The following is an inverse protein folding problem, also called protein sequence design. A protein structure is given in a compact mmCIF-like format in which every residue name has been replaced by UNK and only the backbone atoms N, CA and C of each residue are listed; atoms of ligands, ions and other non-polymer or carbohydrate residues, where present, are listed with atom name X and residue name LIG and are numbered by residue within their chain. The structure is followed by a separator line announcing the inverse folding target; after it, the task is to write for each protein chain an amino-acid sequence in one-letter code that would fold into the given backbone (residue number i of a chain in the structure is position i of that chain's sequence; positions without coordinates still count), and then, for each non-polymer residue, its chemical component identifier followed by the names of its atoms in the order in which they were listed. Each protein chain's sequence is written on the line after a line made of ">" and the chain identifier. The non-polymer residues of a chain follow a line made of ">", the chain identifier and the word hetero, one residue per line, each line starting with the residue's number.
data_IF_971807593632
#
_entry.id   IF_971807593632
#
_cell.length_a   1.000
_cell.length_b   1.000
_cell.length_c   1.000
_cell.angle_alpha   90.00
_cell.angle_beta   90.00
_cell.angle_gamma   90.00
#
_symmetry.space_group_name_H-M   'P 1'
#
loop_
_entity.id
_entity.type
_entity.pdbx_description
1 polymer ?
#
# COMPACT_ATOMS: atom_id res chain seq x y z
N UNK A 1 8.58 -33.77 -13.60
CA UNK A 1 8.55 -33.09 -12.42
C UNK A 1 7.21 -32.36 -13.07
N UNK A 2 6.12 -32.49 -11.70
CA UNK A 2 4.92 -32.24 -11.65
C UNK A 2 5.14 -30.71 -11.00
N UNK A 3 4.60 -29.74 -12.06
CA UNK A 3 3.98 -28.19 -11.42
C UNK A 3 2.46 -27.67 -10.90
N UNK A 4 1.81 -27.49 -10.56
CA UNK A 4 1.25 -26.77 -9.92
C UNK A 4 1.04 -25.69 -9.60
N UNK A 5 -0.12 -24.76 -10.01
CA UNK A 5 0.36 -23.48 -9.88
C UNK A 5 -1.77 -23.20 -9.12
N UNK A 6 -1.56 -22.89 -8.08
CA UNK A 6 -2.49 -22.32 -6.94
C UNK A 6 -2.80 -21.02 -7.40
N UNK A 7 -3.97 -20.67 -7.01
CA UNK A 7 -4.26 -19.39 -6.75
C UNK A 7 -6.07 -19.46 -5.76
N UNK A 8 -6.13 -18.69 -4.59
CA UNK A 8 -7.05 -18.71 -4.16
C UNK A 8 -7.66 -17.23 -3.74
N UNK A 9 -9.35 -16.82 -3.95
CA UNK A 9 -10.01 -15.93 -3.40
C UNK A 9 -9.98 -16.16 -1.82
N UNK A 10 -10.26 -15.17 -1.50
CA UNK A 10 -10.35 -14.58 0.04
C UNK A 10 -11.54 -13.84 0.23
N UNK A 11 -12.49 -14.13 1.98
CA UNK A 11 -12.98 -13.11 2.21
C UNK A 11 -12.60 -12.62 3.73
N UNK A 12 -13.11 -11.78 4.06
CA UNK A 12 -12.50 -11.09 5.72
C UNK A 12 -13.81 -11.66 6.55
N UNK A 13 -13.62 -12.53 7.16
CA UNK A 13 -14.91 -13.00 8.20
C UNK A 13 -14.59 -12.87 9.79
N UNK A 14 -15.73 -12.58 10.63
CA UNK A 14 -15.13 -12.18 11.66
C UNK A 14 -15.71 -13.63 12.52
N UNK A 15 -14.27 -14.12 13.34
CA UNK A 15 -14.38 -15.24 13.83
C UNK A 15 -14.02 -14.29 15.71
N UNK A 16 -14.68 -14.71 16.76
CA UNK A 16 -14.54 -14.11 17.85
C UNK A 16 -13.94 -12.55 18.27
N UNK A 17 -15.11 -12.16 17.06
CA UNK A 17 -14.35 -10.51 17.09
C UNK A 17 -13.62 -10.19 16.62
N UNK A 18 -12.65 -10.80 16.09
CA UNK A 18 -11.63 -10.31 15.17
C UNK A 18 -11.83 -10.78 13.51
N UNK A 19 -11.47 -9.80 12.86
CA UNK A 19 -11.48 -10.43 11.20
C UNK A 19 -10.56 -11.24 10.68
N UNK A 20 -11.01 -12.61 10.22
CA UNK A 20 -9.87 -13.34 9.76
C UNK A 20 -9.95 -13.49 8.21
N UNK A 21 -8.86 -13.50 7.19
CA UNK A 21 -9.29 -13.56 5.90
C UNK A 21 -9.41 -15.63 5.93
N UNK A 22 -10.06 -15.83 5.11
CA UNK A 22 -10.84 -17.26 4.67
C UNK A 22 -11.24 -17.06 3.72
N UNK A 23 -10.05 -18.61 2.90
CA UNK A 23 -10.09 -18.94 1.58
C UNK A 23 -11.72 -19.33 1.38
N UNK A 24 -12.50 -18.46 0.04
CA UNK A 24 -14.09 -19.06 -0.20
C UNK A 24 -14.18 -19.58 -1.88
N UNK A 25 -12.72 -20.04 -2.62
CA UNK A 25 -12.44 -20.63 -3.92
C UNK A 25 -10.92 -21.06 -3.57
N UNK A 26 -10.85 -21.98 -3.82
CA UNK A 26 -9.58 -22.61 -4.73
C UNK A 26 -9.37 -23.18 -6.26
N UNK A 27 -8.30 -22.75 -6.85
CA UNK A 27 -8.00 -23.17 -8.17
C UNK A 27 -6.34 -23.44 -8.09
N UNK A 28 -6.61 -24.47 -9.01
CA UNK A 28 -4.89 -25.00 -9.42
C UNK A 28 -5.17 -25.16 -10.93
N UNK A 29 -4.00 -25.45 -11.37
CA UNK A 29 -3.33 -25.85 -12.81
C UNK A 29 -2.21 -26.93 -12.32
N UNK A 30 -2.24 -28.14 -13.06
CA UNK A 30 -1.28 -29.04 -12.88
C UNK A 30 -1.04 -29.39 -14.21
N UNK A 31 0.09 -29.27 -14.37
CA UNK A 31 1.27 -29.39 -15.44
C UNK A 31 2.73 -30.62 -15.22
N UNK A 32 2.21 -31.83 -16.24
CA UNK A 32 3.34 -32.65 -16.30
C UNK A 32 3.73 -33.04 -17.86
N UNK A 33 4.85 -32.62 -17.84
CA UNK A 33 4.75 -32.85 -19.97
C UNK A 33 3.73 -31.88 -20.59
N UNK A 34 3.45 -32.74 -21.36
CA UNK A 34 2.04 -32.05 -22.17
C UNK A 34 0.44 -32.59 -21.75
N UNK A 35 0.79 -32.81 -20.09
CA UNK A 35 -0.22 -33.31 -19.36
C UNK A 35 -0.88 -32.08 -18.63
N UNK A 36 -2.04 -32.04 -18.59
CA UNK A 36 -2.57 -30.84 -18.16
C UNK A 36 -3.81 -31.20 -17.30
N UNK A 37 -4.33 -30.81 -16.23
CA UNK A 37 -5.06 -30.78 -15.50
C UNK A 37 -5.78 -29.50 -14.57
N UNK A 38 -7.01 -29.41 -14.47
CA UNK A 38 -7.55 -28.25 -13.55
C UNK A 38 -8.09 -28.97 -12.51
N UNK A 39 -8.13 -28.32 -11.47
CA UNK A 39 -9.27 -28.42 -10.35
C UNK A 39 -9.64 -26.87 -9.81
N UNK A 40 -10.92 -26.86 -9.35
CA UNK A 40 -11.69 -25.72 -9.06
C UNK A 40 -12.85 -25.90 -8.26
N UNK A 41 -13.01 -25.22 -6.79
CA UNK A 41 -14.00 -25.76 -5.92
C UNK A 41 -13.77 -24.38 -5.34
N UNK A 42 -15.60 -24.45 -4.83
CA UNK A 42 -15.83 -22.91 -3.54
C UNK A 42 -15.75 -23.93 -2.46
N UNK A 43 -15.16 -22.52 -1.40
CA UNK A 43 -15.19 -23.00 0.08
C UNK A 43 -16.27 -21.98 0.91
N UNK A 44 -17.07 -22.57 1.71
CA UNK A 44 -17.70 -22.30 2.90
C UNK A 44 -17.10 -22.16 3.99
N UNK A 45 -16.80 -20.61 4.28
CA UNK A 45 -16.01 -20.48 5.18
C UNK A 45 -16.81 -20.83 6.97
N UNK A 46 -16.17 -21.13 7.38
CA UNK A 46 -16.82 -21.65 9.02
C UNK A 46 -17.76 -20.11 9.13
N UNK A 47 -18.90 -20.16 10.03
CA UNK A 47 -20.01 -19.21 10.04
C UNK A 47 -20.22 -18.37 9.17
N UNK A 48 -19.73 -18.39 7.63
CA UNK A 48 -19.95 -17.34 7.18
C UNK A 48 -21.35 -16.90 7.00
N UNK A 49 -21.38 -15.59 6.10
CA UNK A 49 -23.12 -15.16 6.61
C UNK A 49 -22.90 -14.53 4.72
N UNK A 50 -21.97 -13.48 4.56
CA UNK A 50 -22.27 -13.18 3.53
C UNK A 50 -20.85 -12.35 3.01
N UNK A 51 -20.64 -12.62 1.89
CA UNK A 51 -19.07 -12.04 1.27
C UNK A 51 -19.55 -10.22 1.35
N UNK A 52 -18.17 -9.69 1.65
CA UNK A 52 -17.96 -8.48 1.46
C UNK A 52 -18.15 -7.79 0.39
N UNK A 53 -18.45 -6.76 0.48
CA UNK A 53 -19.03 -5.85 -0.95
C UNK A 53 -18.00 -6.06 -1.87
N UNK A 54 -16.80 -5.60 -1.09
CA UNK A 54 -15.21 -5.97 -2.02
C UNK A 54 -15.48 -7.00 -3.33
N UNK A 55 -15.31 -8.15 -2.51
CA UNK A 55 -15.10 -9.47 -2.25
C UNK A 55 -16.15 -10.08 -3.68
N UNK A 56 -17.39 -9.73 -3.09
CA UNK A 56 -18.25 -10.24 -4.52
C UNK A 56 -18.14 -9.34 -5.77
N UNK A 57 -17.95 -8.11 -5.55
CA UNK A 57 -17.80 -7.04 -6.87
C UNK A 57 -16.52 -7.77 -8.14
N UNK A 58 -15.65 -8.23 -7.09
CA UNK A 58 -14.57 -8.29 -7.64
C UNK A 58 -14.33 -10.08 -8.64
N UNK A 59 -14.82 -10.90 -7.52
CA UNK A 59 -14.86 -12.57 -8.08
C UNK A 59 -16.01 -12.66 -8.63
N UNK A 60 -17.35 -11.93 -8.59
CA UNK A 60 -18.69 -12.06 -9.46
C UNK A 60 -19.42 -13.27 -8.65
N UNK A 61 -18.71 -14.01 -7.19
CA UNK A 61 -19.29 -14.69 -6.65
C UNK A 61 -20.68 -14.81 -5.95
N UNK A 62 -21.48 -15.58 -5.25
CA UNK A 62 -22.32 -15.62 -4.83
C UNK A 62 -22.65 -15.71 -3.17
N UNK A 63 -23.70 -15.02 -2.23
CA UNK A 63 -23.74 -15.60 -1.34
C UNK A 63 -24.21 -16.97 -0.94
N UNK A 64 -25.04 -17.15 -1.65
CA UNK A 64 -25.77 -18.55 -1.82
C UNK A 64 -24.57 -19.55 -2.70
N UNK A 65 -24.04 -19.16 -3.31
CA UNK A 65 -23.11 -20.33 -3.97
C UNK A 65 -21.98 -20.77 -2.87
N UNK A 66 -21.17 -20.20 -2.22
CA UNK A 66 -20.42 -20.02 -1.02
C UNK A 66 -21.50 -20.64 0.18
N UNK A 67 -22.77 -20.90 0.42
CA UNK A 67 -23.44 -21.29 1.96
C UNK A 67 -23.80 -22.54 0.81
N UNK A 68 -23.71 -22.98 -0.01
CA UNK A 68 -24.05 -24.31 -0.63
C UNK A 68 -22.45 -25.18 -0.87
N UNK A 69 -21.34 -24.36 -0.93
CA UNK A 69 -20.12 -24.96 -1.07
C UNK A 69 -19.63 -25.60 0.31
N UNK A 70 -18.95 -26.69 -0.20
CA UNK A 70 -18.05 -27.56 0.73
C UNK A 70 -17.30 -27.01 2.41
N UNK A 71 -17.32 -27.59 3.12
CA UNK A 71 -16.07 -26.90 4.08
C UNK A 71 -14.62 -27.04 3.34
N UNK A 72 -13.57 -26.01 4.08
CA UNK A 72 -12.40 -26.19 3.90
C UNK A 72 -11.80 -27.99 3.53
N UNK A 73 -11.74 -28.25 4.75
CA UNK A 73 -11.60 -29.74 4.87
C UNK A 73 -11.70 -30.45 3.79
N UNK A 74 -13.07 -30.65 3.50
CA UNK A 74 -13.86 -31.50 2.24
C UNK A 74 -13.22 -30.88 1.51
N UNK A 75 -13.25 -29.83 0.76
CA UNK A 75 -12.40 -29.44 -0.29
C UNK A 75 -10.94 -29.69 -0.08
N UNK A 76 -10.17 -29.45 0.90
CA UNK A 76 -8.92 -30.46 0.68
C UNK A 76 -8.46 -31.62 0.50
N UNK A 77 -9.46 -32.23 1.17
CA UNK A 77 -9.48 -33.97 0.85
C UNK A 77 -9.78 -34.05 -0.53
N UNK A 78 -10.83 -33.29 -1.69
CA UNK A 78 -11.26 -33.55 -3.18
C UNK A 78 -9.63 -32.87 -3.87
N UNK A 79 -9.09 -32.00 -3.47
CA UNK A 79 -7.87 -31.62 -3.80
C UNK A 79 -6.84 -32.75 -3.91
N UNK A 80 -6.96 -33.06 -2.54
CA UNK A 80 -5.79 -34.59 -2.26
C UNK A 80 -6.05 -35.44 -3.39
N UNK A 81 -7.41 -35.82 -3.14
CA UNK A 81 -7.57 -36.57 -4.67
C UNK A 81 -7.41 -36.87 -5.78
N UNK A 82 -7.32 -35.29 -6.09
CA UNK A 82 -7.69 -34.67 -7.28
C UNK A 82 -5.68 -34.98 -7.47
N UNK A 83 -5.32 -35.17 -7.07
CA UNK A 83 -3.67 -35.21 -7.25
C UNK A 83 -3.10 -36.42 -7.17
N UNK A 84 -3.35 -37.33 -6.00
CA UNK A 84 -3.03 -38.55 -6.02
C UNK A 84 -2.23 -39.06 -7.73
N UNK A 85 -3.55 -39.26 -8.54
CA UNK A 85 -2.58 -39.86 -9.64
C UNK A 85 -1.35 -39.41 -10.37
N UNK A 86 -0.82 -38.14 -9.80
CA UNK A 86 0.43 -37.56 -10.39
C UNK A 86 1.61 -38.07 -9.41
N UNK A 87 1.10 -37.99 -8.23
CA UNK A 87 1.86 -38.07 -7.33
C UNK A 87 2.91 -39.33 -7.21
N UNK A 88 2.27 -40.30 -7.52
CA UNK A 88 2.99 -41.97 -7.26
C UNK A 88 4.67 -42.17 -7.92
N UNK A 89 4.50 -40.97 -9.29
CA UNK A 89 5.95 -41.21 -9.32
C UNK A 89 6.81 -40.60 -10.16
N UNK A 90 6.67 -38.69 -9.13
CA UNK A 90 7.21 -37.70 -9.86
C UNK A 90 7.26 -36.58 -8.45
N UNK A 91 8.64 -36.29 -8.63
CA UNK A 91 8.50 -34.86 -7.58
C UNK A 91 7.59 -33.67 -8.18
N UNK A 92 7.10 -33.06 -7.23
CA UNK A 92 6.26 -32.13 -7.25
C UNK A 92 6.68 -31.16 -6.67
N UNK A 93 6.22 -29.44 -7.60
CA UNK A 93 6.79 -28.24 -7.22
C UNK A 93 5.40 -27.70 -7.34
N UNK A 94 4.67 -26.81 -6.50
CA UNK A 94 3.63 -25.92 -6.17
C UNK A 94 3.84 -24.41 -5.91
N UNK A 95 3.02 -23.89 -6.99
CA UNK A 95 3.72 -22.32 -6.95
C UNK A 95 2.54 -21.34 -6.58
N UNK A 96 2.68 -20.16 -6.22
CA UNK A 96 1.05 -19.22 -6.28
C UNK A 96 1.77 -18.02 -6.68
N UNK A 97 1.02 -17.07 -7.13
CA UNK A 97 1.40 -15.45 -7.46
C UNK A 97 2.18 -15.09 -6.25
N UNK A 98 1.51 -14.55 -5.26
CA UNK A 98 1.96 -13.62 -3.89
C UNK A 98 1.62 -14.96 -2.93
N UNK A 99 2.68 -14.22 -1.66
CA UNK A 99 2.98 -14.82 -0.08
C UNK A 99 1.38 -15.07 0.24
N UNK A 100 0.24 -14.71 -0.45
CA UNK A 100 -1.10 -14.35 0.91
C UNK A 100 -1.77 -15.97 0.51
N UNK A 101 -1.66 -16.69 -0.86
CA UNK A 101 -2.09 -17.76 -0.57
C UNK A 101 -1.18 -19.18 0.12
N UNK A 102 -0.07 -19.34 0.24
CA UNK A 102 0.81 -19.87 1.24
C UNK A 102 0.44 -19.72 2.51
N UNK A 103 0.13 -18.05 2.93
CA UNK A 103 -0.23 -17.50 3.93
C UNK A 103 -1.41 -18.17 4.77
N UNK A 104 -2.46 -17.97 4.10
CA UNK A 104 -3.90 -18.58 4.26
C UNK A 104 -3.93 -19.65 4.20
N UNK A 105 -3.81 -20.65 3.47
CA UNK A 105 -3.93 -21.77 3.15
C UNK A 105 -3.30 -22.81 4.54
N UNK A 106 -1.69 -21.91 4.78
CA UNK A 106 -1.60 -22.01 5.83
C UNK A 106 -2.57 -22.44 7.74
N UNK A 107 -2.54 -21.20 7.59
CA UNK A 107 -3.93 -20.56 8.75
C UNK A 107 -5.10 -21.42 8.68
N UNK A 108 -5.68 -21.64 7.34
CA UNK A 108 -6.62 -22.41 7.31
C UNK A 108 -6.39 -23.98 7.54
N UNK A 109 -5.58 -24.86 7.41
CA UNK A 109 -4.89 -25.90 7.89
C UNK A 109 -4.63 -26.15 9.18
N UNK A 110 -4.16 -24.63 9.75
CA UNK A 110 -3.95 -24.79 11.61
C UNK A 110 -5.29 -24.62 12.16
N UNK A 111 -6.54 -23.95 11.61
CA UNK A 111 -8.02 -23.63 11.93
C UNK A 111 -8.65 -24.78 12.12
N UNK A 112 -8.43 -25.78 11.02
CA UNK A 112 -9.20 -26.87 10.81
C UNK A 112 -8.44 -28.29 11.38
N UNK A 113 -7.32 -27.78 12.16
CA UNK A 113 -6.24 -29.40 12.17
C UNK A 113 -6.03 -30.16 11.26
N UNK A 114 -6.19 -29.73 9.89
CA UNK A 114 -5.53 -30.73 8.51
C UNK A 114 -4.18 -30.36 8.98
N UNK A 115 -3.21 -31.40 8.02
CA UNK A 115 -2.06 -31.33 7.56
C UNK A 115 -1.99 -29.77 6.85
N UNK A 116 -0.31 -29.22 7.09
CA UNK A 116 -0.45 -28.07 6.08
C UNK A 116 0.88 -28.73 5.14
N UNK A 117 0.84 -29.63 5.26
CA UNK A 117 2.55 -30.10 4.52
C UNK A 117 2.49 -29.78 3.35
N UNK A 118 0.86 -29.86 2.44
CA UNK A 118 1.15 -29.70 1.31
C UNK A 118 1.17 -28.40 0.70
N UNK A 119 1.52 -26.97 1.58
CA UNK A 119 1.55 -25.67 1.13
C UNK A 119 2.83 -25.12 1.93
N UNK A 120 3.34 -26.19 2.59
CA UNK A 120 4.44 -25.63 3.48
C UNK A 120 5.58 -25.19 2.36
N UNK A 121 5.68 -25.74 1.55
CA UNK A 121 6.57 -25.16 0.05
C UNK A 121 6.35 -24.65 -0.78
N UNK A 122 5.15 -24.33 -1.09
CA UNK A 122 4.67 -23.06 -1.94
C UNK A 122 5.50 -22.11 -1.98
N UNK A 123 6.01 -21.96 -3.93
CA UNK A 123 6.33 -21.03 -4.24
C UNK A 123 6.28 -19.91 -4.72
N UNK A 124 6.75 -18.11 -4.27
CA UNK A 124 6.16 -17.03 -4.71
C UNK A 124 6.98 -16.74 -6.06
N UNK A 125 6.06 -16.80 -7.41
CA UNK A 125 6.29 -16.52 -8.79
C UNK A 125 6.64 -15.09 -8.83
N UNK A 126 5.68 -14.22 -7.89
CA UNK A 126 5.31 -12.98 -8.15
C UNK A 126 6.74 -11.90 -7.93
N UNK A 127 7.57 -12.29 -7.25
CA UNK A 127 9.12 -11.77 -6.88
C UNK A 127 10.05 -12.08 -8.05
N UNK A 128 10.19 -13.42 -8.14
CA UNK A 128 11.10 -14.14 -9.00
C UNK A 128 10.65 -13.60 -10.58
N UNK A 129 9.79 -13.34 -11.06
CA UNK A 129 9.49 -12.89 -12.58
C UNK A 129 8.91 -11.36 -12.85
N UNK A 130 8.84 -10.79 -11.40
CA UNK A 130 8.79 -9.48 -11.51
C UNK A 130 10.83 -8.66 -11.36
N UNK A 131 11.16 -9.63 -10.49
CA UNK A 131 12.89 -9.46 -11.00
C UNK A 131 13.70 -9.07 -12.90
N UNK A 132 12.96 -10.13 -13.13
CA UNK A 132 13.38 -10.56 -14.88
C UNK A 132 13.15 -8.65 -15.25
N UNK A 133 11.60 -8.14 -15.18
CA UNK A 133 10.94 -6.85 -15.67
C UNK A 133 11.91 -5.71 -15.53
N UNK A 134 12.97 -5.15 -16.34
CA UNK A 134 13.00 -4.14 -16.21
C UNK A 134 13.08 -2.86 -17.26
N UNK A 135 13.24 -1.48 -16.95
CA UNK A 135 13.34 -0.38 -17.90
C UNK A 135 14.32 -0.21 -17.88
N UNK A 136 15.05 0.21 -18.84
CA UNK A 136 16.49 0.96 -18.86
C UNK A 136 17.49 0.58 -17.62
N UNK A 137 17.61 -0.62 -17.76
CA UNK A 137 18.14 -0.86 -16.72
C UNK A 137 18.13 -1.06 -14.96
N UNK A 138 16.37 -0.30 -14.88
CA UNK A 138 16.44 -0.69 -13.58
C UNK A 138 15.04 -1.17 -13.41
N UNK A 139 15.01 -1.78 -12.36
CA UNK A 139 13.73 -2.65 -11.63
C UNK A 139 12.32 -2.01 -11.74
N UNK A 140 11.65 -2.02 -12.62
CA UNK A 140 10.35 -1.48 -12.53
C UNK A 140 9.48 -1.62 -11.35
N UNK A 141 9.39 -2.70 -10.70
CA UNK A 141 8.73 -2.92 -9.91
C UNK A 141 9.36 -4.33 -8.74
N UNK A 142 9.56 -4.26 -7.62
CA UNK A 142 9.65 -5.72 -6.88
C UNK A 142 8.90 -6.48 -7.06
N UNK A 143 7.72 -6.07 -6.95
CA UNK A 143 6.12 -6.82 -7.16
C UNK A 143 5.16 -6.57 -8.06
N UNK A 144 5.05 -6.98 -9.30
CA UNK A 144 4.64 -6.09 -10.47
C UNK A 144 2.81 -6.94 -10.02
N UNK A 145 1.52 -6.54 -10.70
CA UNK A 145 0.53 -7.43 -10.31
C UNK A 145 0.33 -8.23 -11.53
N UNK A 146 -0.49 -9.22 -11.54
CA UNK A 146 -0.75 -10.53 -12.24
C UNK A 146 -0.94 -9.60 -13.88
N UNK A 147 -1.89 -8.44 -13.77
CA UNK A 147 -2.26 -8.08 -15.06
C UNK A 147 -0.85 -7.34 -15.45
N UNK A 148 0.02 -6.70 -14.69
CA UNK A 148 1.41 -6.59 -15.39
C UNK A 148 1.99 -7.55 -16.09
N UNK A 149 2.17 -8.55 -15.40
CA UNK A 149 2.80 -9.67 -15.94
C UNK A 149 1.85 -10.52 -17.10
N UNK A 150 1.11 -10.38 -17.40
CA UNK A 150 0.19 -10.69 -18.02
C UNK A 150 0.57 -9.70 -19.42
N UNK A 151 0.84 -8.44 -19.58
CA UNK A 151 1.64 -7.40 -20.18
C UNK A 151 2.62 -7.62 -20.55
N UNK A 152 3.23 -7.60 -19.87
CA UNK A 152 4.81 -8.11 -20.01
C UNK A 152 5.44 -9.11 -20.71
N UNK A 153 4.58 -10.51 -21.01
CA UNK A 153 4.53 -11.49 -21.40
C UNK A 153 3.56 -12.29 -22.35
N UNK A 154 2.67 -10.80 -22.76
CA UNK A 154 1.93 -10.99 -24.11
C UNK A 154 0.98 -11.91 -24.02
N UNK A 155 0.77 -12.37 -22.33
CA UNK A 155 -0.63 -13.02 -22.58
C UNK A 155 -2.13 -12.48 -21.96
N UNK A 156 -2.45 -12.40 -23.14
CA UNK A 156 -4.11 -12.47 -23.22
C UNK A 156 -5.27 -12.14 -22.24
N UNK A 157 -6.13 -11.79 -22.58
CA UNK A 157 -7.44 -11.26 -21.25
C UNK A 157 -6.86 -10.33 -20.08
N UNK A 158 -7.91 -10.60 -20.09
CA UNK A 158 -7.93 -9.35 -18.06
C UNK A 158 -7.94 -10.31 -17.12
N UNK A 159 -7.88 -9.38 -15.69
CA UNK A 159 -7.38 -10.88 -14.99
C UNK A 159 -8.96 -10.69 -13.98
N UNK A 160 -9.48 -12.33 -14.24
CA UNK A 160 -10.62 -11.94 -14.09
C UNK A 160 -11.22 -11.97 -12.32
N UNK A 161 -10.19 -12.57 -11.51
CA UNK A 161 -10.33 -12.47 -9.97
C UNK A 161 -10.88 -14.01 -9.55
N UNK A 162 -10.76 -14.78 -10.72
CA UNK A 162 -11.73 -16.56 -10.58
C UNK A 162 -9.96 -17.24 -10.07
N UNK A 163 -9.96 -17.92 -9.67
CA UNK A 163 -8.75 -18.71 -8.33
C UNK A 163 -8.37 -20.07 -9.83
N UNK A 164 -9.88 -20.31 -10.58
CA UNK A 164 -8.52 -21.15 -11.64
C UNK A 164 -8.14 -20.69 -13.07
N UNK A 165 -9.03 -18.78 -13.25
CA UNK A 165 -8.28 -18.46 -14.35
C UNK A 165 -7.22 -17.62 -14.23
N UNK A 166 -7.11 -17.35 -12.91
CA UNK A 166 -5.45 -16.66 -12.12
C UNK A 166 -4.60 -17.78 -11.91
N UNK A 167 -5.15 -18.64 -11.51
CA UNK A 167 -4.07 -20.14 -11.80
C UNK A 167 -3.38 -20.84 -13.12
N UNK A 168 -4.27 -20.32 -13.87
CA UNK A 168 -4.05 -20.46 -15.54
C UNK A 168 -3.30 -19.50 -15.90
N UNK A 169 -3.41 -18.41 -15.75
CA UNK A 169 -2.59 -16.51 -16.17
C UNK A 169 -1.43 -17.55 -15.38
N UNK A 170 -1.00 -17.37 -14.28
CA UNK A 170 0.65 -17.69 -13.66
C UNK A 170 0.84 -18.83 -14.08
N UNK A 171 0.26 -19.55 -14.80
CA UNK A 171 1.09 -21.26 -15.81
C UNK A 171 1.64 -20.36 -16.86
N UNK A 172 0.88 -19.77 -17.00
CA UNK A 172 1.30 -19.45 -18.63
C UNK A 172 2.30 -18.31 -18.62
N UNK A 173 2.07 -17.50 -17.63
CA UNK A 173 2.92 -16.01 -17.06
C UNK A 173 4.56 -16.80 -16.70
N UNK A 174 4.83 -18.08 -16.08
CA UNK A 174 5.81 -18.91 -15.59
C UNK A 174 6.66 -19.58 -17.07
N UNK A 175 5.59 -19.90 -17.58
CA UNK A 175 5.82 -20.81 -19.01
C UNK A 175 6.88 -19.73 -19.83
N UNK A 176 5.74 -18.94 -20.04
CA UNK A 176 6.49 -17.62 -20.81
C UNK A 176 7.67 -17.04 -20.77
N UNK A 177 7.92 -16.65 -19.18
CA UNK A 177 9.53 -16.14 -18.50
C UNK A 177 10.67 -17.29 -18.53
N UNK A 178 10.23 -18.32 -18.79
CA UNK A 178 11.39 -19.59 -18.66
C UNK A 178 11.81 -19.54 -20.21
N UNK A 179 10.94 -18.81 -21.47
CA UNK A 179 11.32 -19.30 -22.80
C UNK A 179 11.64 -17.98 -23.52
N UNK A 180 11.59 -16.52 -22.94
CA UNK A 180 11.96 -15.65 -23.06
C UNK A 180 11.80 -14.10 -21.94
N UNK A 181 12.25 -13.24 -22.53
CA UNK A 181 12.57 -12.19 -21.70
C UNK A 181 11.56 -11.35 -22.08
N UNK A 182 10.87 -10.15 -20.73
CA UNK A 182 9.39 -9.72 -20.68
C UNK A 182 9.26 -8.34 -22.53
N UNK A 183 8.48 -8.15 -23.25
CA UNK A 183 8.58 -7.25 -24.02
C UNK A 183 8.64 -5.68 -24.08
N UNK A 184 10.17 -5.35 -24.74
CA UNK A 184 9.87 -4.16 -24.08
C UNK A 184 9.26 -2.83 -24.40
N UNK A 185 7.92 -2.88 -25.32
CA UNK A 185 7.02 -2.11 -25.66
C UNK A 185 6.03 -1.97 -24.67
N UNK A 186 5.96 -3.32 -24.06
CA UNK A 186 5.00 -3.67 -23.16
C UNK A 186 5.39 -3.22 -21.65
N UNK A 187 6.38 -3.64 -21.57
CA UNK A 187 7.14 -3.02 -20.09
C UNK A 187 7.00 -1.42 -20.53
N UNK A 188 7.36 -0.39 -21.21
CA UNK A 188 7.42 0.72 -21.36
C UNK A 188 6.14 1.22 -21.27
N UNK A 189 4.83 1.06 -21.62
CA UNK A 189 3.35 1.25 -21.53
C UNK A 189 3.44 0.93 -19.82
N UNK A 190 3.70 0.05 -19.50
CA UNK A 190 3.16 0.05 -17.57
C UNK A 190 3.86 0.91 -17.01
N UNK A 191 5.30 1.16 -17.55
CA UNK A 191 5.80 2.24 -16.73
C UNK A 191 5.09 3.60 -16.40
N UNK A 192 4.70 4.08 -18.19
CA UNK A 192 4.19 5.34 -18.53
C UNK A 192 2.80 5.05 -17.83
N UNK A 193 2.35 3.98 -17.64
CA UNK A 193 0.71 4.04 -16.58
C UNK A 193 1.00 3.78 -14.99
N UNK A 194 2.16 3.46 -14.87
CA UNK A 194 2.62 3.71 -13.03
C UNK A 194 2.90 5.07 -12.70
N UNK A 195 3.47 5.97 -13.83
CA UNK A 195 4.27 7.07 -13.57
C UNK A 195 2.96 7.99 -13.85
N UNK A 196 1.95 7.81 -14.69
CA UNK A 196 0.86 8.42 -14.93
C UNK A 196 -0.08 8.73 -13.64
N UNK A 197 -0.59 7.31 -13.01
CA UNK A 197 -0.85 6.66 -11.72
C UNK A 197 -0.39 7.96 -10.83
N UNK A 198 1.27 7.71 -10.50
CA UNK A 198 1.74 8.35 -9.36
C UNK A 198 1.65 9.84 -9.19
N UNK A 199 1.35 10.55 -10.26
CA UNK A 199 1.02 11.82 -10.30
C UNK A 199 -0.35 12.13 -10.11
N UNK A 200 -1.26 11.54 -10.62
CA UNK A 200 -2.73 11.60 -10.21
C UNK A 200 -3.17 11.65 -9.09
N UNK A 201 -2.51 10.46 -8.25
CA UNK A 201 -2.55 10.41 -6.73
C UNK A 201 -1.78 11.74 -6.24
N UNK A 202 -0.42 11.90 -6.21
CA UNK A 202 0.18 13.01 -6.04
C UNK A 202 -0.98 14.19 -5.79
N UNK A 203 -1.38 14.81 -7.20
CA UNK A 203 -1.72 15.57 -7.32
C UNK A 203 -3.18 15.55 -6.81
N UNK A 204 -4.12 14.65 -6.16
CA UNK A 204 -5.07 14.30 -5.76
C UNK A 204 -4.86 14.48 -4.12
N UNK A 205 -3.69 14.05 -3.57
CA UNK A 205 -3.30 14.17 -2.45
C UNK A 205 -2.74 15.59 -1.66
N UNK A 206 -2.53 16.26 -3.19
CA UNK A 206 -2.55 18.04 -2.71
C UNK A 206 -3.73 18.62 -2.97
N UNK A 207 -4.18 18.43 -3.58
CA UNK A 207 -5.56 19.36 -3.37
C UNK A 207 -6.57 18.90 -2.53
N UNK A 208 -6.15 17.53 -1.79
CA UNK A 208 -6.87 17.17 -0.40
C UNK A 208 -6.71 17.71 0.78
N UNK A 209 -4.59 18.29 0.41
CA UNK A 209 -4.13 19.05 1.54
C UNK A 209 -4.89 20.48 1.52
N UNK A 210 -4.62 21.10 0.32
CA UNK A 210 -5.02 22.77 0.11
C UNK A 210 -6.45 22.45 0.64
N UNK A 211 -7.38 21.92 0.20
CA UNK A 211 -8.28 22.07 0.89
C UNK A 211 -9.20 22.31 2.55
N UNK A 212 -8.31 20.90 2.87
CA UNK A 212 -8.35 20.69 4.49
C UNK A 212 -7.52 22.24 5.11
N UNK A 213 -5.88 22.29 4.61
CA UNK A 213 -5.90 23.37 5.14
C UNK A 213 -6.57 24.99 4.74
N UNK A 214 -7.13 25.07 4.00
CA UNK A 214 -8.00 26.72 3.78
C UNK A 214 -9.00 26.00 4.31
N UNK A 215 -9.58 25.05 4.42
CA UNK A 215 -10.80 25.21 5.59
C UNK A 215 -10.60 25.11 7.19
N UNK A 216 -9.18 24.65 7.40
CA UNK A 216 -9.00 24.59 8.98
C UNK A 216 -8.46 26.20 9.63
N UNK A 217 -8.17 27.23 8.34
CA UNK A 217 -7.46 28.43 8.24
C UNK A 217 -8.69 29.53 8.15
N UNK A 218 -9.65 28.87 7.48
CA UNK A 218 -10.80 29.95 6.92
C UNK A 218 -11.26 31.08 7.87
N UNK A 219 -10.76 30.59 9.71
CA UNK A 219 -11.80 31.37 10.27
C UNK A 219 -10.80 32.56 10.62
N UNK A 220 -9.79 32.56 10.04
CA UNK A 220 -8.26 33.53 10.15
C UNK A 220 -8.60 34.58 9.52
N UNK A 221 -9.05 35.85 9.58
CA UNK A 221 -8.90 36.89 8.74
C UNK A 221 -7.11 37.32 8.25
N UNK A 222 -6.57 37.51 9.52
CA UNK A 222 -4.80 37.71 9.06
C UNK A 222 -4.25 36.64 9.60
N UNK A 223 -3.48 36.04 8.19
CA UNK A 223 -2.60 35.56 8.39
C UNK A 223 -0.75 35.75 8.32
N UNK A 224 -0.87 36.79 8.61
CA UNK A 224 0.63 36.91 8.69
C UNK A 224 0.32 37.63 10.79
N UNK A 225 1.37 37.57 10.98
CA UNK A 225 1.69 37.87 12.67
C UNK A 225 2.72 38.35 13.04
N UNK A 226 3.30 39.05 13.59
CA UNK A 226 4.52 38.95 14.42
C UNK A 226 4.57 37.67 15.63
N UNK A 227 5.51 37.71 15.78
CA UNK A 227 5.69 36.18 16.92
C UNK A 227 6.49 36.61 18.09
N UNK A 228 5.93 36.61 19.01
CA UNK A 228 6.29 36.41 20.64
C UNK A 228 6.05 35.31 20.90
N UNK A 229 8.02 35.20 21.91
CA UNK A 229 8.21 33.81 21.77
C UNK A 229 7.44 33.45 23.15
N UNK A 230 6.58 33.11 23.57
CA UNK A 230 6.01 32.97 24.93
C UNK A 230 5.96 31.47 25.20
N UNK A 231 6.14 31.28 26.35
CA UNK A 231 6.40 29.92 26.44
C UNK A 231 5.82 28.47 26.15
N UNK A 232 4.55 29.02 25.85
CA UNK A 232 3.54 28.06 25.12
C UNK A 232 4.06 27.70 23.49
N UNK A 233 4.82 29.09 22.96
CA UNK A 233 4.90 29.26 22.05
C UNK A 233 6.44 28.52 21.61
N UNK A 234 7.49 28.56 22.28
CA UNK A 234 8.20 27.80 22.52
C UNK A 234 8.52 26.55 22.33
N UNK A 235 7.30 26.25 23.36
CA UNK A 235 6.70 24.75 23.04
C UNK A 235 6.44 24.26 21.84
N UNK A 236 5.75 24.92 20.79
CA UNK A 236 5.22 24.71 19.71
C UNK A 236 6.26 24.76 18.56
N UNK A 237 7.52 25.53 18.93
CA UNK A 237 8.68 24.85 18.09
C UNK A 237 9.26 23.63 18.54
N UNK A 238 9.18 23.70 19.57
CA UNK A 238 10.33 22.19 20.37
C UNK A 238 9.61 20.79 19.69
N UNK A 239 8.11 21.11 19.65
CA UNK A 239 6.99 19.86 19.20
C UNK A 239 7.20 19.85 17.50
N UNK A 240 7.57 20.91 16.92
CA UNK A 240 7.54 21.00 15.46
C UNK A 240 8.81 20.39 15.07
N UNK A 241 10.16 20.49 15.57
CA UNK A 241 11.00 20.11 15.96
C UNK A 241 11.30 18.56 15.89
N UNK A 242 10.41 18.21 17.07
CA UNK A 242 10.54 16.98 17.30
C UNK A 242 9.87 16.26 16.32
N UNK A 243 8.79 16.34 15.35
CA UNK A 243 7.98 15.89 14.59
C UNK A 243 8.41 15.86 13.12
N UNK A 244 8.89 16.82 13.06
CA UNK A 244 9.57 17.65 11.32
C UNK A 244 11.19 17.58 11.35
N UNK A 245 12.03 16.55 10.75
CA UNK A 245 13.49 16.31 10.73
C UNK A 245 14.05 17.33 10.00
N UNK A 246 13.28 18.19 9.33
CA UNK A 246 13.70 19.30 8.35
C UNK A 246 12.93 20.57 8.83
N UNK A 247 13.03 20.15 9.90
CA UNK A 247 12.78 21.96 10.82
C UNK A 247 13.78 22.00 11.69
N UNK A 248 14.80 22.86 11.10
CA UNK A 248 16.48 22.92 11.56
C UNK A 248 16.13 24.48 12.54
N UNK A 249 14.95 24.90 13.40
CA UNK A 249 14.71 26.08 14.45
C UNK A 249 14.91 25.74 15.43
N UNK A 250 15.94 25.42 16.69
CA UNK A 250 15.80 25.85 18.14
C UNK A 250 15.84 27.18 18.50
N UNK A 251 14.54 27.31 19.75
CA UNK A 251 14.58 28.33 20.63
C UNK A 251 15.14 28.17 21.23
N UNK A 252 16.39 28.53 22.36
CA UNK A 252 16.92 28.81 23.27
C UNK A 252 16.48 29.69 24.48
N UNK A 253 17.09 29.98 25.46
CA UNK A 253 16.71 30.92 26.36
C UNK A 253 17.24 32.48 25.85
N UNK A 254 18.31 32.52 26.03
CA UNK A 254 19.44 33.70 25.32
C UNK A 254 19.32 33.70 23.61
N UNK A 255 19.12 32.67 22.80
CA UNK A 255 19.35 32.59 21.56
C UNK A 255 18.53 31.85 20.77
N UNK A 256 18.66 32.05 19.57
CA UNK A 256 17.98 31.10 18.34
C UNK A 256 18.64 30.74 17.29
N UNK A 257 18.90 29.32 17.34
CA UNK A 257 19.56 28.76 16.60
C UNK A 257 18.87 28.21 14.89
N UNK A 258 19.62 28.96 14.48
CA UNK A 258 18.89 29.12 12.89
C UNK A 258 19.92 28.23 11.78
N UNK A 259 19.40 26.57 11.84
CA UNK A 259 20.75 25.97 10.99
C UNK A 259 22.47 25.76 11.38
N UNK A 260 22.42 25.84 12.10
CA UNK A 260 23.38 25.97 13.18
C UNK A 260 24.18 27.43 13.18
N UNK A 261 23.28 28.70 13.02
CA UNK A 261 23.96 29.91 12.97
C UNK A 261 23.11 30.34 14.23
N UNK A 262 23.55 30.90 15.29
CA UNK A 262 23.26 31.23 16.32
C UNK A 262 22.53 33.06 16.15
N UNK A 263 21.52 33.18 16.50
CA UNK A 263 20.96 34.91 16.59
C UNK A 263 20.37 35.08 18.15
N UNK A 264 20.99 36.51 18.21
CA UNK A 264 20.51 37.02 20.06
C UNK A 264 19.01 36.82 19.91
N UNK A 265 18.47 36.57 20.48
CA UNK A 265 16.88 36.57 21.30
C UNK A 265 16.74 37.52 21.14
N UNK A 266 17.00 38.62 21.77
CA UNK A 266 16.63 39.96 22.48
C UNK A 266 16.71 40.92 20.87
N UNK A 267 17.52 40.51 19.86
CA UNK A 267 17.69 41.67 19.19
C UNK A 267 16.95 40.77 17.84
N UNK A 268 16.09 39.76 17.93
CA UNK A 268 15.52 38.91 16.54
C UNK A 268 14.34 39.19 16.75
N UNK A 269 13.83 39.73 15.81
CA UNK A 269 12.24 39.83 15.39
C UNK A 269 12.05 38.55 14.40
N UNK A 270 10.31 38.04 14.66
CA UNK A 270 9.63 37.36 14.31
C UNK A 270 8.70 37.55 13.63
N UNK A 271 8.33 36.78 12.43
CA UNK A 271 7.45 36.94 11.67
C UNK A 271 6.84 35.79 11.30
N UNK A 272 5.83 35.23 11.37
CA UNK A 272 4.89 34.16 10.49
C UNK A 272 3.99 34.61 9.62
N UNK A 273 4.08 34.01 8.24
CA UNK A 273 3.10 34.15 7.34
C UNK A 273 2.78 32.99 6.58
N UNK A 274 1.26 32.64 6.70
CA UNK A 274 0.81 31.65 6.21
C UNK A 274 0.21 31.88 4.63
N UNK A 275 0.91 30.96 3.90
CA UNK A 275 -0.05 31.28 2.60
C UNK A 275 -0.70 29.78 2.51
N UNK A 276 -2.00 29.56 1.36
CA UNK A 276 -2.99 28.63 1.70
C UNK A 276 -3.93 28.90 -0.10
N UNK A 277 -2.87 29.57 -0.81
CA UNK A 277 -3.64 29.75 -2.26
C UNK A 277 -3.52 28.50 -3.42
N UNK A 278 -2.15 28.49 -3.19
CA UNK A 278 -1.26 26.93 -4.35
C UNK A 278 -1.17 26.23 -3.33
N UNK A 279 0.34 26.08 -3.04
CA UNK A 279 0.83 25.09 -1.75
C UNK A 279 1.31 25.71 -0.58
N UNK A 280 -0.32 25.14 0.45
CA UNK A 280 -0.14 25.40 1.95
C UNK A 280 1.24 25.42 2.38
N UNK A 281 1.59 26.59 2.67
CA UNK A 281 2.94 26.79 3.54
C UNK A 281 2.85 27.98 4.30
N UNK A 282 4.51 27.70 5.01
CA UNK A 282 4.49 28.72 6.50
C UNK A 282 5.90 29.26 6.51
N UNK A 283 6.04 30.68 6.24
CA UNK A 283 6.67 31.46 5.74
C UNK A 283 7.70 31.46 7.72
N UNK A 284 8.48 31.98 8.12
CA UNK A 284 8.80 32.49 9.22
C UNK A 284 10.04 33.25 8.57
N UNK A 285 9.91 34.40 8.91
CA UNK A 285 11.12 35.64 8.74
C UNK A 285 11.63 36.28 10.14
N UNK A 286 12.84 35.78 10.11
CA UNK A 286 13.77 36.48 11.37
C UNK A 286 14.67 37.72 11.14
N UNK A 287 14.38 38.92 11.67
CA UNK A 287 14.93 39.87 11.58
C UNK A 287 15.58 40.52 12.54
N UNK A 288 16.99 41.02 12.09
CA UNK A 288 18.02 41.87 12.75
C UNK A 288 18.34 43.25 11.91
N UNK A 289 18.03 44.06 12.92
CA UNK A 289 18.04 45.40 11.78
C UNK A 289 18.09 45.43 10.09
N UNK A 290 18.88 45.31 9.19
CA UNK A 290 18.68 45.28 8.11
C UNK A 290 18.28 43.83 7.43
N UNK A 291 18.86 43.09 8.52
CA UNK A 291 19.23 41.18 7.64
C UNK A 291 18.30 40.69 7.96
N UNK A 292 17.04 40.05 7.12
CA UNK A 292 16.21 39.22 6.93
C UNK A 292 16.48 38.04 6.82
N UNK A 293 16.29 36.77 7.38
CA UNK A 293 16.08 34.98 7.38
C UNK A 293 15.43 34.65 6.90
N UNK A 294 14.28 34.16 5.75
CA UNK A 294 13.16 33.32 5.81
C UNK A 294 13.50 32.17 5.35
N UNK A 295 12.60 31.55 6.46
CA UNK A 295 12.48 30.01 5.98
C UNK A 295 10.95 29.89 5.94
N UNK A 296 10.58 29.03 4.97
CA UNK A 296 9.45 28.07 4.19
C UNK A 296 9.13 26.72 4.67
N UNK A 297 8.35 26.70 5.20
CA UNK A 297 7.59 25.14 5.32
C UNK A 297 6.89 24.29 4.65
N UNK A 298 6.45 23.47 4.19
CA UNK A 298 5.41 22.98 3.55
C UNK A 298 3.92 23.16 4.82
N UNK A 299 2.85 23.09 4.49
CA UNK A 299 2.07 23.69 5.80
C UNK A 299 1.20 21.93 5.23
N UNK A 300 1.66 21.21 6.35
CA UNK A 300 0.79 19.62 6.52
C UNK A 300 0.59 19.01 7.78
N UNK A 301 -0.34 18.32 7.40
CA UNK A 301 -1.03 17.71 8.76
C UNK A 301 0.06 17.42 10.09
N UNK A 302 1.11 17.45 9.75
CA UNK A 302 1.93 17.27 11.29
C UNK A 302 2.20 18.50 11.92
N UNK A 303 2.45 19.78 10.90
CA UNK A 303 2.59 20.94 11.25
C UNK A 303 1.48 21.88 11.69
N UNK A 304 0.87 21.69 10.97
CA UNK A 304 -0.50 22.81 11.11
C UNK A 304 -1.28 22.55 12.37
N UNK A 305 -1.36 22.19 13.27
CA UNK A 305 -1.83 21.83 14.74
C UNK A 305 -0.93 23.46 15.35
N UNK A 306 0.28 23.01 15.06
CA UNK A 306 1.17 24.26 16.10
C UNK A 306 1.64 25.30 15.16
N UNK A 307 1.41 25.35 13.93
CA UNK A 307 1.08 26.92 13.16
C UNK A 307 0.12 27.33 13.48
N UNK A 308 -1.01 26.73 13.50
CA UNK A 308 -2.39 27.24 14.14
C UNK A 308 -2.38 27.57 15.23
N UNK A 309 -1.68 26.89 16.22
CA UNK A 309 -1.49 27.31 17.84
C UNK A 309 -0.92 28.90 17.84
N UNK A 310 0.09 28.84 17.59
CA UNK A 310 0.86 29.72 17.06
C UNK A 310 0.00 31.47 16.99
N UNK A 311 -0.83 31.32 15.29
CA UNK A 311 -1.51 32.00 15.00
C UNK A 311 -2.56 32.87 15.96
N UNK A 312 -3.24 31.49 16.45
CA UNK A 312 -4.32 31.85 17.25
C UNK A 312 -3.83 32.78 18.86
N UNK A 313 -2.67 32.06 19.55
CA UNK A 313 -2.35 32.84 20.26
C UNK A 313 -1.79 34.71 20.36
N UNK A 314 -1.41 34.67 19.12
CA UNK A 314 -0.80 35.85 18.57
C UNK A 314 -1.70 37.01 18.25
N UNK A 315 -3.33 36.24 17.42
CA UNK A 315 -4.14 37.33 17.24
C UNK A 315 -4.91 37.67 18.79
N UNK A 316 -4.96 36.94 19.26
CA UNK A 316 -5.81 37.05 20.96
C UNK A 316 -5.30 38.10 21.86
N UNK A 317 -3.90 38.65 21.40
CA UNK A 317 -3.22 39.03 21.89
C UNK A 317 -2.60 40.74 20.87
N UNK A 318 -3.15 40.76 19.82
CA UNK A 318 -2.66 41.94 18.84
C UNK A 318 -4.03 42.57 18.94
N UNK A 319 -5.01 42.66 19.61
CA UNK A 319 -6.02 43.51 20.11
C UNK A 319 -6.26 44.53 20.77
N UNK A 320 -4.49 44.92 21.58
CA UNK A 320 -4.20 45.28 22.46
C UNK A 320 -3.67 46.77 21.93
#
# INVERSE_FOLDING_TARGET
>A
MVHIYIDAEFDAVKINGKYCQMVVSLGAVLKKDAQEATFYSLVCPKNFQRLTSVVRKMTHLKDSDIRNANSFPDVLKQFMQWLQPYMESSSCRMYSFGPDDRRTLLQECARHHCDPSLFEGILDLQKQISAKVTYQNVLVSATLSLDDLKTAYAIEGAVEHNALTDASDLMRIHQASLLQDPDRKAVQEIVERKLAKQREVAQKQQEKLLRIMKERFSQYTVLKCPVRLYPEIVEQFRLWEERDRNFHINIQKDSILLDGRELPREQTKISMRIDIEEIPSVALSFTQGENVIEKKYLLIYRNATMVENILKRMLQHGNG
#
